data_IF_767637643348
#
_entry.id   IF_767637643348
#
_cell.length_a   1.000
_cell.length_b   1.000
_cell.length_c   1.000
_cell.angle_alpha   90.00
_cell.angle_beta   90.00
_cell.angle_gamma   90.00
#
_symmetry.space_group_name_H-M   'P 1'
#
loop_
_entity.id
_entity.type
_entity.pdbx_description
1 polymer ?
#
# COMPACT_ATOMS: atom_id res chain seq x y z
N UNK A 1 3.73 -34.39 -61.51
CA UNK A 1 4.93 -33.56 -60.60
C UNK A 1 6.37 -34.21 -59.96
N UNK A 2 6.87 -33.37 -60.13
CA UNK A 2 8.72 -34.33 -59.97
C UNK A 2 8.73 -34.64 -58.32
N UNK A 3 9.64 -35.75 -57.94
CA UNK A 3 9.62 -36.51 -56.84
C UNK A 3 10.10 -35.59 -55.96
N UNK A 4 11.37 -34.89 -56.75
CA UNK A 4 12.05 -33.89 -55.58
C UNK A 4 11.26 -32.73 -55.12
N UNK A 5 10.39 -32.15 -55.80
CA UNK A 5 9.39 -31.10 -55.64
C UNK A 5 8.61 -31.23 -54.45
N UNK A 6 8.19 -33.02 -54.41
CA UNK A 6 7.45 -33.43 -53.38
C UNK A 6 7.68 -33.73 -52.12
N UNK A 7 9.22 -34.12 -52.17
CA UNK A 7 9.93 -34.14 -50.71
C UNK A 7 10.66 -33.05 -50.52
N UNK A 8 10.93 -31.86 -51.17
CA UNK A 8 11.01 -30.60 -50.51
C UNK A 8 10.00 -30.06 -50.09
N UNK A 9 8.60 -29.92 -50.53
CA UNK A 9 7.60 -29.43 -49.76
C UNK A 9 7.46 -30.40 -48.67
N UNK A 10 7.40 -31.38 -48.39
CA UNK A 10 7.17 -32.42 -47.47
C UNK A 10 8.36 -32.13 -45.82
N UNK A 11 9.79 -31.61 -46.35
CA UNK A 11 10.53 -31.22 -45.29
C UNK A 11 10.53 -29.90 -44.90
N UNK A 12 9.85 -28.51 -45.86
CA UNK A 12 9.17 -27.44 -45.42
C UNK A 12 8.42 -27.46 -44.31
N UNK A 13 6.99 -28.09 -44.32
CA UNK A 13 6.14 -28.63 -44.06
C UNK A 13 6.68 -29.21 -42.37
N UNK A 14 7.00 -30.32 -42.30
CA UNK A 14 8.07 -30.91 -41.27
C UNK A 14 9.20 -29.70 -40.66
N UNK A 15 9.50 -29.25 -40.96
CA UNK A 15 10.35 -28.00 -40.35
C UNK A 15 9.20 -26.78 -39.67
N UNK A 16 8.07 -26.45 -40.43
CA UNK A 16 6.92 -25.50 -40.32
C UNK A 16 6.39 -26.27 -39.30
N UNK A 17 6.55 -27.32 -39.27
CA UNK A 17 5.28 -28.11 -38.11
C UNK A 17 6.31 -27.88 -36.93
N UNK A 18 7.41 -28.15 -37.19
CA UNK A 18 8.55 -27.79 -35.82
C UNK A 18 8.86 -27.13 -34.93
N UNK A 19 8.70 -25.95 -35.79
CA UNK A 19 8.37 -24.83 -35.47
C UNK A 19 7.71 -23.84 -34.92
N UNK A 20 6.50 -24.08 -35.24
CA UNK A 20 5.07 -23.96 -34.69
C UNK A 20 4.98 -24.91 -33.17
N UNK A 21 5.21 -26.11 -33.09
CA UNK A 21 4.92 -26.86 -32.23
C UNK A 21 5.96 -26.25 -30.58
N UNK A 22 7.34 -25.85 -31.41
CA UNK A 22 8.13 -25.57 -30.19
C UNK A 22 7.64 -23.59 -29.89
N UNK A 23 7.13 -22.98 -30.87
CA UNK A 23 6.51 -21.82 -30.14
C UNK A 23 5.34 -21.92 -29.45
N UNK A 24 4.44 -23.01 -29.58
CA UNK A 24 3.54 -23.15 -28.47
C UNK A 24 3.61 -23.36 -27.41
N UNK A 25 4.61 -24.21 -27.12
CA UNK A 25 5.25 -25.07 -26.00
C UNK A 25 6.34 -23.86 -25.14
N UNK A 26 6.37 -22.83 -25.49
CA UNK A 26 7.04 -22.07 -25.07
C UNK A 26 6.21 -21.12 -23.49
N UNK A 27 6.61 -21.93 -22.35
CA UNK A 27 6.42 -21.63 -21.50
C UNK A 27 6.92 -20.04 -21.02
N UNK A 28 5.90 -19.14 -21.03
CA UNK A 28 6.65 -17.52 -20.44
C UNK A 28 6.27 -17.80 -19.09
N UNK A 29 7.19 -17.85 -18.55
CA UNK A 29 6.88 -17.63 -17.20
C UNK A 29 7.11 -16.19 -16.58
N UNK A 30 6.05 -15.42 -15.91
CA UNK A 30 6.32 -13.99 -15.32
C UNK A 30 7.75 -13.86 -15.20
N UNK A 31 8.72 -12.65 -15.90
CA UNK A 31 9.85 -12.35 -15.83
C UNK A 31 10.25 -11.42 -14.41
N UNK A 32 10.24 -12.53 -13.23
CA UNK A 32 10.82 -11.14 -11.82
C UNK A 32 9.71 -11.78 -10.72
N UNK A 33 10.24 -11.34 -9.58
CA UNK A 33 9.75 -11.59 -8.38
C UNK A 33 8.55 -10.93 -7.98
N UNK A 34 7.44 -10.95 -7.93
CA UNK A 34 5.52 -10.25 -8.17
C UNK A 34 6.01 -8.98 -6.96
N UNK A 35 6.85 -9.28 -6.35
CA UNK A 35 7.47 -8.43 -4.75
C UNK A 35 7.87 -6.94 -5.61
N UNK A 36 8.80 -7.11 -6.79
CA UNK A 36 9.29 -6.28 -7.84
C UNK A 36 8.43 -5.64 -8.61
N UNK A 37 7.09 -5.82 -8.74
CA UNK A 37 5.82 -5.36 -9.81
C UNK A 37 5.81 -3.71 -9.63
N UNK A 38 5.38 -3.15 -10.43
CA UNK A 38 5.07 -1.96 -10.57
C UNK A 38 3.54 -1.80 -9.21
N UNK A 39 2.82 -2.70 -9.23
CA UNK A 39 1.12 -2.99 -8.45
C UNK A 39 2.21 -3.06 -7.11
N UNK A 40 2.58 -3.93 -6.76
CA UNK A 40 3.51 -4.24 -4.99
C UNK A 40 4.32 -3.01 -4.99
N UNK A 41 4.83 -2.51 -5.63
CA UNK A 41 5.98 -1.78 -4.90
C UNK A 41 4.92 -0.68 -4.76
N UNK A 42 3.99 -0.15 -5.89
CA UNK A 42 3.48 1.16 -5.71
C UNK A 42 2.38 0.95 -4.70
N UNK A 43 2.15 -0.08 -4.03
CA UNK A 43 0.89 -0.32 -2.80
C UNK A 43 1.44 -0.32 -2.19
N UNK A 44 3.00 -0.67 -1.76
CA UNK A 44 3.84 -0.59 -0.59
C UNK A 44 4.01 1.14 -0.40
N UNK A 45 4.73 2.10 -1.43
CA UNK A 45 4.67 3.46 -1.69
C UNK A 45 3.34 4.07 -0.81
N UNK A 46 2.47 3.87 -1.50
CA UNK A 46 0.82 4.17 -1.21
C UNK A 46 0.31 4.02 0.39
N UNK A 47 0.41 2.75 0.99
CA UNK A 47 0.61 2.78 2.60
C UNK A 47 1.62 3.81 2.98
N UNK A 48 2.76 3.80 2.95
CA UNK A 48 3.69 4.24 3.62
C UNK A 48 3.29 5.92 3.82
N UNK A 49 3.26 6.61 2.77
CA UNK A 49 2.83 7.92 2.15
C UNK A 49 1.25 7.94 3.22
N UNK A 50 0.11 7.16 2.73
CA UNK A 50 -0.73 7.17 3.74
C UNK A 50 -0.84 7.30 5.30
N UNK A 51 -0.15 6.28 5.60
CA UNK A 51 0.13 6.21 7.10
C UNK A 51 1.36 7.15 7.61
N UNK A 52 1.85 7.86 6.69
CA UNK A 52 2.61 9.19 7.49
C UNK A 52 1.92 10.38 7.21
N UNK A 53 1.11 10.42 6.41
CA UNK A 53 -0.03 11.73 6.31
C UNK A 53 -0.74 11.73 7.62
N UNK A 54 -1.40 10.37 7.67
CA UNK A 54 -2.20 10.45 8.74
C UNK A 54 -1.72 9.95 10.28
N UNK A 55 -0.76 10.31 10.51
CA UNK A 55 0.05 9.83 11.93
C UNK A 55 0.49 11.62 11.92
N UNK A 56 0.65 12.48 11.07
CA UNK A 56 1.22 14.16 10.90
C UNK A 56 0.03 14.45 11.32
N UNK A 57 -1.31 14.46 10.51
CA UNK A 57 -2.28 15.34 10.43
C UNK A 57 -2.77 14.54 12.22
N UNK A 58 -2.64 13.45 12.37
CA UNK A 58 -3.14 13.29 14.06
C UNK A 58 -2.74 14.01 14.82
N UNK A 59 -1.03 13.66 14.67
CA UNK A 59 -0.55 14.51 15.74
C UNK A 59 -0.70 15.83 16.21
N UNK A 60 -1.01 16.53 14.51
CA UNK A 60 -0.81 18.14 14.70
C UNK A 60 -2.26 18.95 15.23
N UNK A 61 -3.17 17.66 14.48
CA UNK A 61 -5.12 18.38 14.72
C UNK A 61 -4.84 18.00 16.47
N UNK A 62 -4.55 17.09 17.16
CA UNK A 62 -4.47 16.80 18.48
C UNK A 62 -3.49 18.02 18.76
N UNK A 63 -2.42 18.35 18.82
CA UNK A 63 -1.31 18.89 19.52
C UNK A 63 -2.34 20.84 19.40
N UNK A 64 -2.73 21.03 17.97
CA UNK A 64 -3.87 22.39 18.27
C UNK A 64 -5.26 22.11 19.28
N UNK A 65 -5.63 21.56 19.14
CA UNK A 65 -7.07 20.98 19.92
C UNK A 65 -7.08 21.72 21.52
N UNK A 66 -5.54 20.83 21.88
CA UNK A 66 -4.85 20.46 23.14
C UNK A 66 -4.99 21.84 23.31
N UNK A 67 -4.26 22.74 22.41
CA UNK A 67 -3.56 24.02 22.91
C UNK A 67 -4.76 25.12 22.82
N UNK A 68 -5.62 25.27 22.08
CA UNK A 68 -7.44 25.59 22.30
C UNK A 68 -7.51 25.50 23.70
N UNK A 69 -8.28 24.14 24.20
CA UNK A 69 -8.34 23.41 25.32
C UNK A 69 -7.63 24.50 26.41
N UNK A 70 -6.37 24.50 26.50
CA UNK A 70 -5.70 24.43 27.46
C UNK A 70 -6.07 26.32 27.35
N UNK A 71 -5.78 26.83 26.99
CA UNK A 71 -6.03 28.22 26.51
C UNK A 71 -7.66 28.58 27.15
N UNK A 72 -8.43 27.95 26.66
CA UNK A 72 -10.26 28.54 26.88
C UNK A 72 -10.14 27.65 28.52
N UNK A 73 -9.26 26.75 29.05
CA UNK A 73 -9.47 26.04 30.73
C UNK A 73 -8.86 27.55 31.23
N UNK A 74 -7.71 28.16 31.16
CA UNK A 74 -6.98 29.39 31.61
C UNK A 74 -8.15 30.36 31.82
N UNK A 75 -9.14 30.78 30.94
CA UNK A 75 -9.98 31.71 30.66
C UNK A 75 -11.02 31.23 31.96
N UNK A 76 -11.45 30.14 31.91
CA UNK A 76 -13.11 29.84 32.78
C UNK A 76 -12.31 29.68 34.44
N UNK A 77 -13.73 30.13 34.76
CA UNK A 77 -14.01 30.35 36.56
C UNK A 77 -13.84 29.10 36.69
N UNK A 78 -13.98 28.96 38.17
CA UNK A 78 -13.53 27.68 39.02
C UNK A 78 -14.25 26.59 38.76
N UNK A 79 -15.80 26.61 38.84
CA UNK A 79 -16.33 26.04 38.72
C UNK A 79 -16.74 25.10 37.39
N UNK A 80 -16.31 25.76 36.23
CA UNK A 80 -15.67 25.30 34.80
C UNK A 80 -14.22 24.44 34.53
N UNK A 81 -13.38 24.69 35.34
CA UNK A 81 -12.15 24.00 34.92
C UNK A 81 -12.57 21.90 34.95
N UNK A 82 -13.34 21.69 35.67
CA UNK A 82 -13.67 20.33 35.74
C UNK A 82 -13.97 19.75 34.49
N UNK A 83 -15.04 20.70 33.65
CA UNK A 83 -15.33 20.27 32.47
C UNK A 83 -14.41 20.50 31.26
N UNK A 84 -13.58 21.66 31.18
CA UNK A 84 -12.56 21.66 30.45
C UNK A 84 -11.09 21.01 30.78
N UNK A 85 -11.25 20.58 32.04
CA UNK A 85 -9.78 19.48 32.46
C UNK A 85 -10.44 17.82 31.25
N UNK A 86 -11.96 17.54 31.69
CA UNK A 86 -12.23 16.23 31.33
C UNK A 86 -12.37 16.38 29.56
N UNK A 87 -12.75 17.37 29.22
CA UNK A 87 -12.31 17.52 28.13
C UNK A 87 -10.69 17.58 27.11
N UNK A 88 -10.34 18.33 28.05
CA UNK A 88 -8.39 17.99 27.47
C UNK A 88 -8.52 16.39 27.92
N UNK A 89 -8.65 15.61 28.92
CA UNK A 89 -8.83 14.22 29.07
C UNK A 89 -8.90 13.45 27.45
N UNK A 90 -10.13 13.61 27.11
CA UNK A 90 -10.77 12.90 26.09
C UNK A 90 -9.71 13.31 25.10
N UNK A 91 -9.45 14.65 24.81
CA UNK A 91 -8.87 14.84 23.65
C UNK A 91 -7.42 13.99 23.89
N UNK A 92 -6.77 14.13 24.50
CA UNK A 92 -5.32 13.36 24.84
C UNK A 92 -5.57 11.71 24.45
N UNK A 93 -6.53 11.57 24.98
CA UNK A 93 -6.62 9.71 25.16
C UNK A 93 -7.22 9.47 23.67
N UNK A 94 -8.04 10.38 23.02
CA UNK A 94 -8.27 10.31 21.48
C UNK A 94 -7.18 10.40 20.53
N UNK A 95 -6.59 11.51 21.09
CA UNK A 95 -5.44 11.46 19.87
C UNK A 95 -4.04 10.52 19.92
N UNK A 96 -4.18 9.77 21.07
CA UNK A 96 -3.80 8.78 21.27
C UNK A 96 -3.84 7.49 20.64
N UNK A 97 -5.15 7.37 20.55
CA UNK A 97 -5.72 6.35 19.70
C UNK A 97 -5.89 6.35 18.46
N UNK A 98 -6.14 7.55 17.77
CA UNK A 98 -5.98 7.75 16.57
C UNK A 98 -4.43 7.97 16.11
N UNK A 99 -3.10 8.40 16.80
CA UNK A 99 -2.35 7.69 16.61
C UNK A 99 -1.68 5.90 16.58
N UNK A 100 -2.49 5.34 17.27
CA UNK A 100 -2.56 4.08 17.77
C UNK A 100 -2.68 3.11 16.20
N UNK A 101 -3.86 3.73 15.81
CA UNK A 101 -4.47 3.17 14.49
C UNK A 101 -3.78 3.56 13.34
N UNK A 102 -3.19 4.44 13.37
CA UNK A 102 -2.72 4.69 12.12
C UNK A 102 -1.06 4.24 12.31
N UNK A 103 -0.55 3.54 13.49
CA UNK A 103 0.65 2.87 13.84
C UNK A 103 0.11 1.23 13.36
N UNK A 104 -1.04 1.02 13.43
CA UNK A 104 -1.22 -0.54 12.96
C UNK A 104 -1.79 -0.75 11.69
N UNK A 105 -1.94 0.62 11.22
CA UNK A 105 -1.97 0.15 9.36
C UNK A 105 -0.85 -0.06 8.75
N UNK A 106 0.17 0.78 9.41
CA UNK A 106 1.64 0.29 9.36
C UNK A 106 1.99 -1.05 9.03
N UNK A 107 2.18 -1.40 10.36
CA UNK A 107 2.35 -2.71 11.14
C UNK A 107 1.63 -4.24 9.99
N UNK A 108 0.48 -3.90 9.76
CA UNK A 108 -0.54 -4.53 8.89
C UNK A 108 0.29 -4.51 7.58
N UNK A 109 0.54 -3.91 7.05
CA UNK A 109 1.31 -3.65 5.56
C UNK A 109 2.40 -3.64 5.03
N UNK A 110 3.25 -4.12 6.57
CA UNK A 110 5.06 -4.31 6.60
C UNK A 110 4.66 -6.02 6.65
N UNK A 111 3.59 -6.69 7.14
CA UNK A 111 3.06 -8.35 7.32
C UNK A 111 2.99 -8.78 6.09
N UNK A 112 2.00 -8.11 5.13
CA UNK A 112 1.91 -8.35 3.48
C UNK A 112 2.99 -7.98 2.66
N UNK A 113 3.75 -6.75 3.18
CA UNK A 113 4.38 -5.76 2.21
C UNK A 113 5.94 -5.96 2.14
N UNK A 114 6.45 -6.65 3.61
CA UNK A 114 7.44 -8.06 3.13
C UNK A 114 8.08 -8.42 2.05
#
# INVERSE_FOLDING_TARGET
MNKLKKIRNRIYNAISSFMALTFLTMSVFAEGNIANSVIATGTKKLIADVSSWLTSIAITVTAVVCVYLFVRRAMSDEQDKKQWDNRLKITAVSGIGAITATALIGVIASYFGG
#
